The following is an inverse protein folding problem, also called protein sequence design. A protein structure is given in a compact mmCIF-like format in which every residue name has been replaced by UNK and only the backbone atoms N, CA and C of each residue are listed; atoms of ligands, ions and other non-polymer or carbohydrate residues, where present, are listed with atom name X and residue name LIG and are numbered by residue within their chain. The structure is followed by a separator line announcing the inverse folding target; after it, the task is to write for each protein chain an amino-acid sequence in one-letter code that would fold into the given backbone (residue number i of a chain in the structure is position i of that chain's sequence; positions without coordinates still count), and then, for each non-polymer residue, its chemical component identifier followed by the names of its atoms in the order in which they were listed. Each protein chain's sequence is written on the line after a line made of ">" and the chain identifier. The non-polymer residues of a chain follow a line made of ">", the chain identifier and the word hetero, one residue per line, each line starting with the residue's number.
data_IF_282905578059
#
_entry.id   IF_282905578059
#
_cell.length_a   1.000
_cell.length_b   1.000
_cell.length_c   1.000
_cell.angle_alpha   90.00
_cell.angle_beta   90.00
_cell.angle_gamma   90.00
#
_symmetry.space_group_name_H-M   'P 1'
#
loop_
_entity.id
_entity.type
_entity.pdbx_description
1 polymer ?
#
# COMPACT_ATOMS: atom_id res chain seq x y z
N UNK A 1 -11.97 14.46 -29.10
CA UNK A 1 -12.55 14.84 -27.11
C UNK A 1 -11.18 14.25 -26.48
N UNK A 2 -10.73 14.63 -25.21
CA UNK A 2 -9.57 14.48 -24.96
C UNK A 2 -9.63 14.50 -23.31
N UNK A 3 -10.65 13.68 -22.79
CA UNK A 3 -11.23 13.02 -21.53
C UNK A 3 -10.99 11.73 -21.11
N UNK A 4 -10.50 11.21 -20.42
CA UNK A 4 -10.66 9.41 -19.67
C UNK A 4 -9.52 8.96 -19.76
N UNK A 5 -8.52 8.99 -19.53
CA UNK A 5 -7.07 8.43 -19.35
C UNK A 5 -6.79 8.99 -18.09
N UNK A 6 -7.96 9.59 -16.94
CA UNK A 6 -6.79 10.10 -15.56
C UNK A 6 -7.88 9.48 -14.26
N UNK A 7 -8.69 8.82 -14.81
CA UNK A 7 -9.77 8.13 -13.60
C UNK A 7 -9.71 7.24 -12.82
N UNK A 8 -8.67 6.19 -13.43
CA UNK A 8 -8.23 5.01 -12.97
C UNK A 8 -6.88 5.18 -12.06
N UNK A 9 -6.46 6.43 -12.32
CA UNK A 9 -4.76 6.66 -11.33
C UNK A 9 -5.31 7.09 -10.28
N UNK A 10 -6.67 7.79 -10.25
CA UNK A 10 -6.92 8.66 -9.06
C UNK A 10 -7.34 7.53 -7.84
N UNK A 11 -8.27 6.57 -8.87
CA UNK A 11 -8.56 5.49 -7.92
C UNK A 11 -7.22 4.51 -7.04
N UNK A 12 -6.25 4.51 -7.64
CA UNK A 12 -4.79 3.64 -6.84
C UNK A 12 -3.90 4.47 -5.57
N UNK A 13 -4.05 5.78 -6.47
CA UNK A 13 -3.86 6.82 -5.50
C UNK A 13 -5.01 6.77 -4.26
N UNK A 14 -5.90 7.01 -4.54
CA UNK A 14 -7.32 7.74 -3.11
C UNK A 14 -7.19 6.31 -2.23
N UNK A 15 -6.68 4.66 -2.92
CA UNK A 15 -6.31 3.39 -1.86
C UNK A 15 -5.19 3.82 -1.16
N UNK A 16 -3.81 3.94 -1.61
CA UNK A 16 -2.57 4.39 -1.47
C UNK A 16 -2.75 5.12 0.00
N UNK A 17 -3.55 6.79 -0.19
CA UNK A 17 -3.66 7.76 0.71
C UNK A 17 -4.59 6.89 1.77
N UNK A 18 -5.71 6.26 1.69
CA UNK A 18 -6.56 5.52 2.58
C UNK A 18 -5.97 4.66 3.42
N UNK A 19 -4.55 3.92 3.26
CA UNK A 19 -4.07 2.89 4.05
C UNK A 19 -2.89 3.96 5.08
N UNK A 20 -2.57 4.62 3.93
CA UNK A 20 -1.70 5.38 5.49
C UNK A 20 -2.63 6.17 6.40
N UNK A 21 -3.74 7.13 5.80
CA UNK A 21 -4.42 7.88 6.95
C UNK A 21 -5.48 7.12 7.79
N UNK A 22 -5.40 6.04 7.38
CA UNK A 22 -6.80 4.99 8.15
C UNK A 22 -6.28 3.38 8.17
N UNK A 23 -6.62 3.16 9.30
CA UNK A 23 -6.41 1.19 10.16
C UNK A 23 -7.36 1.12 10.49
N UNK A 24 -8.12 -0.10 10.68
CA UNK A 24 -9.18 -0.98 11.53
C UNK A 24 -9.67 -2.29 11.13
N UNK A 25 -9.11 -3.03 11.80
CA UNK A 25 -8.88 -4.35 11.77
C UNK A 25 -10.24 -5.30 12.71
N UNK A 26 -11.25 -4.41 12.83
CA UNK A 26 -11.98 -5.31 13.62
C UNK A 26 -13.53 -5.13 13.08
N UNK A 27 -13.77 -4.74 11.83
CA UNK A 27 -14.63 -4.83 10.95
C UNK A 27 -15.02 -6.12 10.35
N UNK A 28 -16.29 -6.61 10.36
CA UNK A 28 -16.93 -7.46 10.24
C UNK A 28 -18.17 -7.72 9.06
N UNK A 29 -17.86 -7.97 7.89
CA UNK A 29 -18.53 -7.38 6.71
C UNK A 29 -20.09 -7.95 6.92
N UNK A 30 -20.88 -7.17 6.40
CA UNK A 30 -22.54 -7.31 6.88
C UNK A 30 -23.14 -6.83 8.45
N UNK A 31 -21.90 -6.62 9.25
CA UNK A 31 -22.38 -6.16 10.87
C UNK A 31 -22.16 -5.11 10.80
N UNK A 32 -23.40 -3.82 11.79
CA UNK A 32 -23.07 -2.52 11.93
C UNK A 32 -21.69 -2.31 12.66
N UNK A 33 -21.54 -1.09 12.42
CA UNK A 33 -20.03 -1.15 13.07
C UNK A 33 -20.59 0.15 13.38
N UNK A 34 -20.53 0.10 15.30
CA UNK A 34 -20.82 2.20 16.09
C UNK A 34 -19.31 2.79 15.49
N UNK A 35 -19.70 3.99 14.96
CA UNK A 35 -18.56 4.95 14.29
C UNK A 35 -18.03 5.91 15.45
N UNK A 36 -18.63 5.68 16.88
CA UNK A 36 -18.04 6.12 18.15
C UNK A 36 -17.15 5.42 18.67
N UNK A 37 -16.87 4.46 18.03
CA UNK A 37 -15.81 3.04 18.59
C UNK A 37 -14.64 2.60 18.21
N UNK A 38 -15.09 3.35 16.83
CA UNK A 38 -13.82 3.38 15.57
C UNK A 38 -12.67 3.70 16.33
N UNK A 39 -10.97 2.93 15.91
CA UNK A 39 -10.48 3.41 16.57
C UNK A 39 -9.16 3.00 15.38
N UNK A 40 -8.80 4.31 14.58
CA UNK A 40 -7.83 4.37 14.15
C UNK A 40 -6.26 3.93 14.22
N UNK A 41 -5.91 2.86 13.81
CA UNK A 41 -4.76 2.27 14.04
C UNK A 41 -3.13 2.55 13.73
N UNK A 42 -3.74 3.77 12.68
CA UNK A 42 -2.85 4.56 11.90
C UNK A 42 -2.19 6.21 12.35
N UNK A 43 -1.77 6.70 11.72
CA UNK A 43 -1.70 8.05 11.80
C UNK A 43 -2.79 8.79 10.97
N UNK A 44 -3.60 9.79 11.50
CA UNK A 44 -4.75 10.53 10.47
C UNK A 44 -3.77 11.47 9.58
N UNK A 45 -2.36 11.49 9.23
CA UNK A 45 -1.71 12.51 8.61
C UNK A 45 -1.24 11.74 7.15
N UNK A 46 -0.79 12.30 6.30
CA UNK A 46 -0.29 11.46 5.16
C UNK A 46 1.65 11.75 5.05
N UNK A 47 1.91 10.64 6.42
CA UNK A 47 3.53 11.09 6.86
C UNK A 47 4.02 10.14 5.83
N UNK A 48 3.24 8.93 4.89
CA UNK A 48 4.04 7.84 4.46
C UNK A 48 4.57 6.50 5.08
N UNK A 49 3.97 6.55 6.26
CA UNK A 49 4.72 5.59 6.99
C UNK A 49 4.06 4.02 6.81
N UNK A 50 3.76 3.96 5.92
CA UNK A 50 3.18 2.75 4.98
C UNK A 50 3.90 2.43 3.66
N UNK A 51 5.14 3.17 3.60
CA UNK A 51 5.94 3.25 2.68
C UNK A 51 7.46 3.19 2.85
N UNK A 52 7.53 4.02 4.28
CA UNK A 52 9.05 4.01 4.44
C UNK A 52 9.27 3.76 6.02
N UNK A 53 10.01 3.74 6.78
CA UNK A 53 10.21 3.75 7.88
C UNK A 53 10.47 4.55 8.57
N UNK A 54 10.07 4.93 10.15
CA UNK A 54 10.54 6.75 10.88
C UNK A 54 11.21 6.95 10.90
N UNK A 55 12.78 6.70 9.99
CA UNK A 55 14.04 7.39 9.69
C UNK A 55 13.88 7.57 8.34
N UNK A 56 12.57 7.30 7.69
CA UNK A 56 12.35 7.87 5.93
C UNK A 56 13.49 6.93 5.19
N UNK A 57 14.34 6.09 6.02
CA UNK A 57 14.92 4.93 5.06
C UNK A 57 13.64 3.89 4.30
N UNK A 58 13.54 3.33 3.37
CA UNK A 58 13.20 1.95 3.09
C UNK A 58 13.74 1.44 4.29
N UNK A 59 13.07 0.30 4.66
CA UNK A 59 13.23 -0.65 5.73
C UNK A 59 13.92 -1.35 5.10
N UNK A 60 15.43 -1.21 4.79
CA UNK A 60 16.03 -2.14 4.17
C UNK A 60 17.15 -3.41 4.58
N UNK A 61 16.01 -4.38 5.63
CA UNK A 61 16.50 -5.40 5.48
C UNK A 61 16.36 -6.32 4.17
N UNK A 62 16.78 -7.09 4.00
CA UNK A 62 17.70 -8.08 2.77
C UNK A 62 16.30 -8.70 2.41
N UNK A 63 15.15 -8.56 3.16
CA UNK A 63 13.50 -8.52 2.81
C UNK A 63 12.57 -8.38 1.88
N UNK A 64 12.98 -6.19 2.25
CA UNK A 64 12.63 -5.59 1.29
C UNK A 64 13.30 -4.89 0.30
N UNK A 65 13.24 -5.38 -1.06
CA UNK A 65 14.08 -5.22 -2.04
C UNK A 65 12.74 -4.64 -3.17
N UNK A 66 12.68 -3.57 -3.73
CA UNK A 66 12.20 -3.44 -5.41
C UNK A 66 12.61 -4.46 -6.37
N UNK A 67 12.70 -5.33 -6.48
CA UNK A 67 12.65 -7.06 -7.46
C UNK A 67 12.10 -6.95 -9.15
N UNK A 68 13.16 -7.07 -10.09
CA UNK A 68 12.34 -7.93 -11.10
C UNK A 68 12.10 -8.92 -11.04
N UNK A 69 10.50 -8.52 -11.20
CA UNK A 69 9.26 -9.95 -10.94
C UNK A 69 9.76 -11.20 -11.77
N UNK A 70 9.14 -12.17 -11.40
CA UNK A 70 9.57 -13.56 -11.95
C UNK A 70 9.35 -13.60 -13.20
N UNK A 71 8.54 -12.36 -13.99
CA UNK A 71 7.60 -12.03 -15.15
C UNK A 71 8.67 -11.14 -15.92
N UNK A 72 9.77 -11.20 -15.57
CA UNK A 72 10.84 -9.60 -16.01
C UNK A 72 10.48 -8.23 -15.96
N UNK A 73 9.11 -7.82 -15.02
CA UNK A 73 9.19 -6.44 -15.16
C UNK A 73 9.65 -6.19 -14.46
N UNK A 74 10.15 -4.57 -14.65
CA UNK A 74 11.73 -3.99 -13.85
C UNK A 74 11.47 -4.18 -12.49
N UNK A 75 10.44 -4.00 -11.51
CA UNK A 75 10.09 -3.23 -10.28
C UNK A 75 9.27 -3.82 -9.69
N UNK A 76 8.91 -4.84 -8.58
CA UNK A 76 7.78 -4.91 -7.69
C UNK A 76 8.51 -5.39 -6.45
N UNK A 77 7.90 -5.16 -5.68
CA UNK A 77 7.86 -5.77 -4.54
C UNK A 77 8.69 -6.89 -4.33
N UNK A 78 9.88 -7.88 -3.88
CA UNK A 78 10.37 -8.90 -2.95
C UNK A 78 8.95 -9.90 -2.54
N UNK A 79 9.36 -10.91 -2.64
CA UNK A 79 8.51 -11.55 -2.18
C UNK A 79 8.89 -12.77 -1.21
N UNK A 80 8.13 -13.40 -0.28
CA UNK A 80 8.97 -14.79 0.88
C UNK A 80 8.44 -15.77 -0.47
N UNK A 81 9.05 -17.03 0.21
CA UNK A 81 8.60 -18.53 -0.33
C UNK A 81 7.14 -18.57 -0.65
N UNK A 82 6.35 -17.62 0.07
CA UNK A 82 4.88 -18.09 -0.12
C UNK A 82 4.47 -17.30 -1.39
N UNK A 83 4.61 -16.29 -1.89
CA UNK A 83 4.61 -15.75 -2.76
C UNK A 83 4.00 -14.39 -2.36
N UNK A 84 3.98 -13.79 -1.30
CA UNK A 84 3.52 -12.74 -0.30
C UNK A 84 4.29 -11.70 -0.52
N UNK A 85 3.43 -10.55 -0.83
CA UNK A 85 4.88 -9.16 -1.09
C UNK A 85 5.40 -9.20 0.63
N UNK A 86 6.45 -8.50 0.40
CA UNK A 86 7.41 -7.91 1.82
C UNK A 86 7.11 -6.53 1.61
N UNK A 87 5.92 -6.16 2.51
CA UNK A 87 6.20 -4.82 2.60
C UNK A 87 5.16 -3.92 3.91
N UNK A 88 5.25 -2.67 4.25
CA UNK A 88 5.16 -2.92 5.97
C UNK A 88 4.26 -2.60 5.91
N UNK A 89 2.96 -2.41 5.11
CA UNK A 89 1.34 -2.23 4.65
C UNK A 89 0.92 -3.60 3.59
N UNK A 90 0.51 -4.65 4.19
CA UNK A 90 0.50 -5.43 2.99
C UNK A 90 -0.85 -5.18 1.96
N UNK A 91 -1.83 -3.99 2.08
CA UNK A 91 -2.78 -3.41 1.83
C UNK A 91 -2.51 -2.76 0.52
N UNK A 92 -1.04 -2.59 0.51
CA UNK A 92 -0.20 -1.84 -0.76
C UNK A 92 -0.05 -3.23 -2.09
N UNK A 93 -0.15 -4.51 -1.65
CA UNK A 93 0.05 -5.29 -2.71
C UNK A 93 -1.54 -6.24 -3.01
N UNK A 94 -2.76 -5.44 -2.60
CA UNK A 94 -3.95 -6.42 -2.78
C UNK A 94 -4.10 -6.07 -4.29
N UNK A 95 -3.42 -5.55 -5.07
CA UNK A 95 -4.11 -4.58 -6.18
C UNK A 95 -2.67 -4.54 -6.66
N UNK A 96 -2.23 -4.94 -7.98
CA UNK A 96 -0.95 -4.69 -8.87
C UNK A 96 -0.70 -2.89 -9.04
N UNK A 97 -1.85 -2.89 -9.86
CA UNK A 97 -1.68 -1.13 -9.65
C UNK A 97 -1.00 -0.52 -8.27
N UNK A 98 -1.83 -0.45 -7.15
CA UNK A 98 -1.48 -0.21 -6.25
C UNK A 98 -0.31 -0.49 -5.83
N UNK A 99 0.57 -1.77 -6.10
CA UNK A 99 1.83 -2.29 -5.80
C UNK A 99 2.52 -1.87 -6.64
N UNK A 100 2.50 -1.35 -7.93
CA UNK A 100 3.24 -0.75 -8.62
C UNK A 100 3.37 1.09 -8.69
N UNK A 101 2.26 1.57 -8.04
CA UNK A 101 2.45 3.16 -7.74
C UNK A 101 3.63 3.29 -6.67
N UNK A 102 3.16 2.25 -5.81
CA UNK A 102 4.36 2.11 -4.20
C UNK A 102 5.36 2.10 -4.22
N UNK A 103 5.61 1.16 -5.72
CA UNK A 103 7.10 0.80 -5.65
C UNK A 103 7.53 2.10 -6.80
N UNK A 104 6.76 2.81 -7.36
CA UNK A 104 6.98 4.14 -8.08
C UNK A 104 7.36 5.08 -7.26
N UNK A 105 6.71 5.04 -6.08
CA UNK A 105 7.07 6.28 -5.09
C UNK A 105 8.13 5.76 -4.65
N UNK A 106 8.22 4.51 -4.34
CA UNK A 106 9.11 4.42 -3.96
C UNK A 106 10.68 4.53 -4.13
N UNK A 107 10.77 4.56 -5.47
CA UNK A 107 12.22 3.97 -6.33
C UNK A 107 12.93 5.05 -6.65
#
# INVERSE_FOLDING_TARGET
>A
ESQNTSAAGYTYLAQLLSHDLNLEETSVLGQPVDPRRLVNLNTPFIDLDTLYDFNGSRVVDEDFAIETTPSGLPRDFARDESGKAITLDQRNDQNRLVSQVTVALMS
#
